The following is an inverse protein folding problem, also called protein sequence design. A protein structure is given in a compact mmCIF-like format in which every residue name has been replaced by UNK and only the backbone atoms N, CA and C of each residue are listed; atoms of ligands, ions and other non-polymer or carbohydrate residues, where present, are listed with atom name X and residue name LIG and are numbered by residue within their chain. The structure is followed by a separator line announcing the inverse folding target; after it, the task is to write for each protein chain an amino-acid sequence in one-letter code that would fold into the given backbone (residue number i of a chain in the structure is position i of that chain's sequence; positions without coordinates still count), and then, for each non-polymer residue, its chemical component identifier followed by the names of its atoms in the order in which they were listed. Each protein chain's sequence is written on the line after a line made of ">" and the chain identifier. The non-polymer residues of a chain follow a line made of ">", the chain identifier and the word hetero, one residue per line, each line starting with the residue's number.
data_IF_322553616167
#
_entry.id   IF_322553616167
#
_cell.length_a   1.000
_cell.length_b   1.000
_cell.length_c   1.000
_cell.angle_alpha   90.00
_cell.angle_beta   90.00
_cell.angle_gamma   90.00
#
_symmetry.space_group_name_H-M   'P 1'
#
loop_
_entity.id
_entity.type
_entity.pdbx_description
1 polymer ?
#
# COMPACT_ATOMS: atom_id res chain seq x y z
N UNK A 1 -17.49 -13.06 -4.61
CA UNK A 1 -16.67 -13.61 -5.97
C UNK A 1 -14.83 -13.52 -5.06
N UNK A 2 -14.08 -14.29 -5.29
CA UNK A 2 -12.49 -14.60 -4.58
C UNK A 2 -12.56 -13.14 -5.08
N UNK A 3 -11.69 -12.54 -4.12
CA UNK A 3 -10.96 -11.04 -4.24
C UNK A 3 -9.64 -11.68 -4.71
N UNK A 4 -9.19 -11.05 -6.23
CA UNK A 4 -8.24 -11.36 -7.08
C UNK A 4 -6.78 -10.87 -6.24
N UNK A 5 -5.79 -11.51 -5.63
CA UNK A 5 -4.94 -11.33 -4.73
C UNK A 5 -3.81 -10.63 -6.09
N UNK A 6 -4.12 -9.43 -5.01
CA UNK A 6 -3.06 -8.36 -5.45
C UNK A 6 -0.96 -9.18 -5.18
N UNK A 7 -0.83 -8.55 -6.10
CA UNK A 7 0.86 -9.18 -5.67
C UNK A 7 1.88 -8.48 -6.92
N UNK A 8 3.10 -8.23 -5.64
CA UNK A 8 4.05 -7.30 -6.27
C UNK A 8 5.24 -7.78 -6.41
N UNK A 9 5.79 -8.39 -7.53
CA UNK A 9 7.62 -9.06 -7.20
C UNK A 9 8.04 -7.79 -6.85
N UNK A 10 8.95 -7.98 -5.75
CA UNK A 10 10.27 -7.53 -5.42
C UNK A 10 11.55 -8.23 -5.30
N UNK A 11 12.89 -7.53 -5.03
CA UNK A 11 13.98 -8.32 -4.83
C UNK A 11 13.73 -9.02 -3.04
N UNK A 12 14.38 -9.85 -3.21
CA UNK A 12 14.94 -10.73 -1.69
C UNK A 12 14.68 -9.98 -0.29
N UNK A 13 15.88 -9.19 -0.59
CA UNK A 13 16.29 -8.07 0.82
C UNK A 13 15.22 -7.54 0.69
N UNK A 14 14.14 -6.59 0.04
CA UNK A 14 12.63 -5.90 0.66
C UNK A 14 11.95 -7.19 1.36
N UNK A 15 11.82 -8.25 0.81
CA UNK A 15 10.89 -9.24 1.39
C UNK A 15 11.70 -9.42 2.70
N UNK A 16 12.38 -9.61 2.88
CA UNK A 16 13.36 -9.76 4.43
C UNK A 16 13.04 -8.98 5.23
N UNK A 17 13.27 -7.79 5.20
CA UNK A 17 12.87 -6.51 5.53
C UNK A 17 11.72 -6.13 5.55
N UNK A 18 10.85 -6.69 4.94
CA UNK A 18 9.30 -6.45 5.22
C UNK A 18 8.73 -7.34 6.23
N UNK A 19 9.44 -8.84 6.37
CA UNK A 19 9.03 -10.18 7.20
C UNK A 19 9.69 -9.86 8.27
N UNK A 20 10.80 -8.94 8.55
CA UNK A 20 11.31 -8.77 9.77
C UNK A 20 10.72 -7.64 10.42
N UNK A 21 9.55 -6.56 9.97
CA UNK A 21 9.04 -5.39 10.45
C UNK A 21 8.02 -6.36 10.70
N UNK A 22 6.88 -7.22 10.03
CA UNK A 22 6.05 -7.92 10.64
C UNK A 22 6.14 -8.26 11.67
N UNK A 23 7.29 -9.10 12.17
CA UNK A 23 7.74 -10.02 13.49
C UNK A 23 7.56 -9.11 14.26
N UNK A 24 8.33 -7.76 14.01
CA UNK A 24 8.68 -7.20 15.13
C UNK A 24 7.75 -6.58 15.42
N UNK A 25 7.10 -6.12 14.88
CA UNK A 25 5.39 -4.94 15.10
C UNK A 25 4.33 -5.78 15.52
N UNK A 26 4.66 -7.12 15.30
CA UNK A 26 3.53 -8.13 15.64
C UNK A 26 2.20 -7.93 15.01
N UNK A 27 2.27 -7.73 13.55
CA UNK A 27 1.29 -7.20 12.29
C UNK A 27 1.44 -8.00 11.26
N UNK A 28 0.08 -7.89 10.70
CA UNK A 28 -0.10 -8.43 9.59
C UNK A 28 0.27 -7.53 8.19
N UNK A 29 0.99 -8.25 7.09
CA UNK A 29 1.56 -7.52 5.87
C UNK A 29 0.81 -6.85 5.39
N UNK A 30 -0.45 -7.15 5.15
CA UNK A 30 -1.61 -6.05 4.64
C UNK A 30 -2.00 -4.54 5.66
N UNK A 31 -1.79 -4.92 7.03
CA UNK A 31 -2.07 -3.86 8.07
C UNK A 31 -0.42 -2.66 7.26
N UNK A 32 0.67 -3.29 7.43
CA UNK A 32 1.67 -2.69 7.21
C UNK A 32 1.76 -2.16 6.05
N UNK A 33 1.62 -2.89 4.32
CA UNK A 33 1.24 -2.11 3.51
C UNK A 33 0.00 -0.96 3.23
N UNK A 34 -0.86 -1.05 4.79
CA UNK A 34 -2.08 -0.10 4.66
C UNK A 34 -1.21 1.61 4.98
N UNK A 35 -0.50 1.06 5.81
CA UNK A 35 0.33 2.00 7.06
C UNK A 35 1.24 2.99 6.19
N UNK A 36 1.84 1.86 5.36
CA UNK A 36 3.23 2.03 3.68
C UNK A 36 2.37 3.83 3.41
N UNK A 37 1.12 2.56 2.61
CA UNK A 37 0.36 3.58 1.97
C UNK A 37 -0.01 5.17 2.31
N UNK A 38 -0.32 4.83 3.43
CA UNK A 38 -0.89 6.23 4.50
C UNK A 38 -0.25 7.27 4.65
N UNK A 39 1.17 6.39 5.16
CA UNK A 39 2.41 7.23 5.24
C UNK A 39 2.46 7.99 4.19
N UNK A 40 2.84 7.78 2.68
CA UNK A 40 3.51 8.12 1.71
C UNK A 40 2.27 9.09 1.22
N UNK A 41 1.13 8.68 0.59
CA UNK A 41 -0.20 9.80 0.94
C UNK A 41 0.10 10.94 2.04
N UNK A 42 0.55 11.12 2.99
CA UNK A 42 0.58 11.98 4.04
C UNK A 42 2.08 13.26 3.11
N UNK A 43 2.57 12.17 2.39
CA UNK A 43 3.78 13.37 1.96
C UNK A 43 4.00 14.01 0.77
N UNK A 44 2.22 13.54 0.28
CA UNK A 44 2.36 13.97 -1.20
C UNK A 44 2.39 15.32 -1.05
N UNK A 45 2.33 16.23 -2.21
CA UNK A 45 2.50 17.71 -2.23
C UNK A 45 0.57 18.23 -2.40
N UNK A 46 0.33 19.20 -2.58
CA UNK A 46 -0.80 19.35 -3.08
C UNK A 46 -1.62 19.11 -4.81
N UNK A 47 -0.59 19.08 -5.50
CA UNK A 47 -1.06 18.88 -6.94
C UNK A 47 -1.37 17.34 -7.01
N UNK A 48 0.12 16.35 -6.16
CA UNK A 48 -0.06 14.93 -6.32
C UNK A 48 -1.11 14.42 -5.72
N UNK A 49 -1.25 15.32 -4.15
CA UNK A 49 -2.40 14.62 -3.93
C UNK A 49 -4.26 14.81 -4.62
N UNK A 50 -4.18 15.97 -5.26
CA UNK A 50 -5.35 16.22 -5.83
C UNK A 50 -5.16 14.82 -6.68
N UNK A 51 -4.18 14.61 -7.36
CA UNK A 51 -4.38 13.57 -8.77
C UNK A 51 -4.29 12.17 -8.28
N UNK A 52 -3.71 12.06 -7.36
CA UNK A 52 -4.29 10.70 -6.07
C UNK A 52 -5.56 10.53 -5.81
N UNK A 53 -6.25 11.42 -5.23
CA UNK A 53 -7.66 11.61 -4.90
C UNK A 53 -8.93 11.26 -6.03
N UNK A 54 -8.46 11.91 -7.39
CA UNK A 54 -9.11 11.85 -8.80
C UNK A 54 -8.76 10.34 -9.07
N UNK A 55 -8.12 9.63 -9.19
CA UNK A 55 -7.34 8.15 -9.32
C UNK A 55 -8.18 7.61 -8.51
N UNK A 56 -8.13 7.50 -7.43
CA UNK A 56 -9.30 6.68 -6.30
C UNK A 56 -10.95 6.56 -6.19
N UNK A 57 -10.89 8.18 -7.05
CA UNK A 57 -12.72 8.22 -7.60
C UNK A 57 -12.59 7.26 -8.95
N UNK A 58 -11.83 7.65 -10.04
CA UNK A 58 -11.98 7.26 -11.00
C UNK A 58 -12.74 5.75 -10.45
N UNK A 59 -11.33 5.10 -10.26
CA UNK A 59 -11.31 3.61 -10.08
C UNK A 59 -12.57 2.63 -8.94
N UNK A 60 -13.10 4.14 -8.43
CA UNK A 60 -14.15 3.08 -7.18
C UNK A 60 -15.81 3.45 -7.80
N UNK A 61 -15.82 3.99 -9.20
CA UNK A 61 -16.83 3.75 -9.90
C UNK A 61 -16.74 1.99 -10.86
N UNK A 62 -15.82 1.81 -10.41
CA UNK A 62 -15.82 0.59 -11.64
C UNK A 62 -15.91 -0.64 -10.57
N UNK A 63 -16.26 -0.61 -9.38
CA UNK A 63 -16.19 -2.14 -8.09
C UNK A 63 -17.63 -1.54 -8.19
#
# INVERSE_FOLDING_TARGET
>A
MAKRPFSIRVEESVVNQYRALSTVLNKKQEEILSELIFIKVNQLNEDQRHAYEALIKLWRKDN
#
